data_IF_232258345852
#
_entry.id   IF_232258345852
#
_cell.length_a   1.000
_cell.length_b   1.000
_cell.length_c   1.000
_cell.angle_alpha   90.00
_cell.angle_beta   90.00
_cell.angle_gamma   90.00
#
_symmetry.space_group_name_H-M   'P 1'
#
loop_
_entity.id
_entity.type
_entity.pdbx_description
1 polymer ?
#
# COMPACT_ATOMS: atom_id res chain seq x y z
N UNK A 1 8.16 -10.56 12.20
CA UNK A 1 7.64 -11.31 10.86
C UNK A 1 8.85 -10.59 10.08
N UNK A 2 10.09 -10.83 9.43
CA UNK A 2 10.74 -9.92 8.94
C UNK A 2 10.29 -9.74 8.22
N UNK A 3 10.38 -8.30 7.00
CA UNK A 3 9.83 -7.46 5.59
C UNK A 3 10.60 -8.45 5.09
N UNK A 4 9.91 -9.27 4.14
CA UNK A 4 10.55 -9.68 2.96
C UNK A 4 10.81 -8.86 1.95
N UNK A 5 10.11 -8.11 1.92
CA UNK A 5 9.85 -7.39 0.11
C UNK A 5 11.49 -6.10 1.22
N UNK A 6 11.57 -5.83 1.55
CA UNK A 6 12.40 -5.04 2.08
C UNK A 6 13.90 -5.24 1.86
N UNK A 7 14.14 -6.46 1.76
CA UNK A 7 15.44 -7.35 1.41
C UNK A 7 15.45 -7.99 0.26
N UNK A 8 14.36 -8.02 -0.57
CA UNK A 8 14.25 -7.89 -1.91
C UNK A 8 14.78 -6.86 -2.43
N UNK A 9 14.15 -6.18 -2.23
CA UNK A 9 13.95 -4.28 -3.17
C UNK A 9 15.68 -4.03 -2.63
N UNK A 10 16.48 -4.18 -1.59
CA UNK A 10 17.97 -4.10 -0.91
C UNK A 10 18.84 -4.82 -2.30
N UNK A 11 18.73 -5.64 -2.51
CA UNK A 11 19.28 -6.79 -2.88
C UNK A 11 18.97 -6.10 -4.62
N UNK A 12 17.96 -5.94 -5.19
CA UNK A 12 18.02 -5.73 -6.42
C UNK A 12 18.74 -4.46 -6.69
N UNK A 13 18.78 -3.36 -5.71
CA UNK A 13 19.26 -2.19 -5.63
C UNK A 13 20.95 -1.73 -5.61
N UNK A 14 21.33 -3.46 -5.04
CA UNK A 14 22.93 -3.79 -5.14
C UNK A 14 23.27 -4.66 -6.37
N UNK A 15 22.06 -5.10 -7.52
CA UNK A 15 22.42 -5.29 -8.85
C UNK A 15 22.32 -6.66 -8.54
N UNK A 16 21.92 -7.77 -7.95
CA UNK A 16 21.75 -9.33 -8.33
C UNK A 16 20.38 -9.16 -8.77
N UNK A 17 20.57 -10.42 -9.49
CA UNK A 17 19.39 -11.34 -10.62
C UNK A 17 18.19 -11.48 -10.09
N UNK A 18 17.40 -11.62 -10.25
CA UNK A 18 15.97 -12.11 -9.48
C UNK A 18 16.18 -13.26 -9.03
N UNK A 19 17.02 -14.64 -9.44
CA UNK A 19 17.25 -15.99 -9.41
C UNK A 19 17.77 -16.09 -8.17
N UNK A 20 19.03 -15.23 -7.88
CA UNK A 20 19.92 -14.89 -6.90
C UNK A 20 19.26 -14.65 -5.76
N UNK A 21 18.61 -13.30 -6.08
CA UNK A 21 17.70 -12.99 -4.42
C UNK A 21 16.71 -14.14 -4.25
N UNK A 22 16.16 -14.68 -5.18
CA UNK A 22 15.04 -15.72 -4.94
C UNK A 22 16.01 -17.30 -3.99
N UNK A 23 17.22 -17.71 -4.56
CA UNK A 23 17.70 -18.59 -3.98
C UNK A 23 18.43 -17.58 -2.46
N UNK A 24 18.85 -16.70 -2.28
CA UNK A 24 19.65 -16.16 -0.87
C UNK A 24 18.36 -15.98 0.15
N UNK A 25 17.44 -15.40 -0.72
CA UNK A 25 16.21 -15.23 0.28
C UNK A 25 15.44 -16.37 0.70
N UNK A 26 15.63 -17.50 0.09
CA UNK A 26 14.38 -18.88 -0.29
C UNK A 26 12.99 -18.46 -0.25
N UNK A 27 13.15 -17.46 -1.17
CA UNK A 27 11.16 -16.52 -2.04
C UNK A 27 11.25 -17.06 -2.78
N UNK A 28 9.87 -17.58 -3.88
CA UNK A 28 9.99 -18.25 -4.85
C UNK A 28 9.60 -16.79 -6.04
N UNK A 29 10.40 -16.93 -7.15
CA UNK A 29 10.99 -16.29 -8.35
C UNK A 29 9.86 -15.58 -8.16
N UNK A 30 8.12 -15.64 -8.65
CA UNK A 30 7.37 -15.33 -8.51
C UNK A 30 6.93 -13.95 -7.55
N UNK A 31 7.17 -14.00 -6.39
CA UNK A 31 7.24 -13.27 -5.07
C UNK A 31 7.95 -11.80 -5.57
N UNK A 32 9.41 -12.30 -5.88
CA UNK A 32 10.72 -11.67 -6.16
C UNK A 32 10.48 -10.64 -7.22
N UNK A 33 9.99 -11.01 -8.34
CA UNK A 33 8.98 -10.32 -9.81
C UNK A 33 8.73 -9.10 -9.26
N UNK A 34 7.54 -9.85 -8.13
CA UNK A 34 5.70 -9.05 -7.93
C UNK A 34 6.35 -7.72 -6.99
N UNK A 35 7.60 -8.05 -6.00
CA UNK A 35 8.17 -7.40 -5.12
C UNK A 35 8.55 -6.36 -6.03
N UNK A 36 9.91 -6.30 -7.18
CA UNK A 36 10.35 -5.50 -7.40
C UNK A 36 9.74 -4.73 -8.63
N UNK A 37 8.52 -5.59 -8.88
CA UNK A 37 7.43 -4.38 -9.93
C UNK A 37 6.84 -3.66 -9.74
N UNK A 38 6.30 -4.00 -7.75
CA UNK A 38 5.81 -3.08 -7.12
C UNK A 38 6.65 -1.74 -6.84
N UNK A 39 7.71 -1.94 -6.51
CA UNK A 39 8.77 -1.17 -6.27
C UNK A 39 9.24 0.15 -7.16
N UNK A 40 9.60 -0.98 -8.99
CA UNK A 40 9.53 0.16 -9.66
C UNK A 40 8.04 1.23 -10.19
N UNK A 41 7.29 0.75 -9.77
CA UNK A 41 5.90 1.46 -10.00
C UNK A 41 5.52 2.49 -8.75
N UNK A 42 6.06 1.86 -7.90
CA UNK A 42 5.68 2.85 -6.82
C UNK A 42 6.61 3.96 -5.73
N UNK A 43 7.88 3.39 -6.23
CA UNK A 43 8.52 3.78 -5.48
C UNK A 43 8.98 3.31 -4.06
N UNK A 44 8.24 2.76 -3.59
CA UNK A 44 7.99 1.85 -1.98
C UNK A 44 8.02 0.68 -2.29
N UNK A 45 8.73 0.16 -0.69
CA UNK A 45 8.15 -1.47 -0.58
C UNK A 45 7.12 -1.58 0.50
N UNK A 46 6.45 -0.34 0.93
CA UNK A 46 5.38 -0.35 2.16
C UNK A 46 4.16 -0.69 1.14
N UNK A 47 3.40 -1.03 1.90
CA UNK A 47 1.46 -1.78 2.05
C UNK A 47 0.76 -0.10 1.40
N UNK A 48 0.32 -0.80 0.01
CA UNK A 48 -0.53 0.22 -0.32
C UNK A 48 -1.70 0.75 0.67
N UNK A 49 -2.08 2.24 0.82
CA UNK A 49 -2.99 2.53 1.59
C UNK A 49 -4.17 1.67 1.19
N UNK A 50 -5.34 1.07 2.25
CA UNK A 50 -6.73 0.13 1.84
C UNK A 50 -7.44 1.07 1.85
N UNK A 51 -7.63 1.56 0.45
CA UNK A 51 -8.71 1.99 -0.17
C UNK A 51 -9.82 1.63 0.01
N UNK A 52 -10.82 1.37 1.16
CA UNK A 52 -11.84 0.73 1.28
C UNK A 52 -13.13 0.91 -0.03
N UNK A 53 -13.98 0.71 0.70
CA UNK A 53 -15.08 0.55 -1.01
C UNK A 53 -15.69 2.41 -0.55
N UNK A 54 -15.64 3.26 -1.53
CA UNK A 54 -15.80 4.62 -1.61
C UNK A 54 -17.10 4.75 -0.86
N UNK A 55 -17.45 5.80 0.15
CA UNK A 55 -18.39 6.01 1.04
C UNK A 55 -19.10 7.53 0.46
N UNK A 56 -20.71 7.06 -0.27
CA UNK A 56 -21.16 8.26 -0.44
C UNK A 56 -22.06 8.75 0.12
N UNK A 57 -22.59 8.02 1.10
CA UNK A 57 -23.55 9.08 2.52
C UNK A 57 -22.73 9.48 3.50
N UNK A 58 -21.48 9.45 3.73
CA UNK A 58 -20.88 10.17 4.83
C UNK A 58 -19.93 10.67 4.66
N UNK A 59 -20.36 11.27 3.69
CA UNK A 59 -18.70 12.24 3.09
C UNK A 59 -18.99 13.44 4.32
N UNK A 60 -17.73 14.49 4.38
CA UNK A 60 -17.88 15.61 5.28
C UNK A 60 -18.74 16.68 4.97
N UNK A 61 -18.97 16.56 3.61
CA UNK A 61 -20.10 17.30 3.20
C UNK A 61 -21.80 17.17 3.66
N UNK A 62 -21.85 15.99 3.70
CA UNK A 62 -23.17 15.50 3.38
C UNK A 62 -23.47 15.79 5.73
N UNK A 63 -22.02 15.62 6.41
CA UNK A 63 -21.64 15.57 7.59
C UNK A 63 -22.43 17.12 8.37
N UNK A 64 -21.27 17.83 7.33
CA UNK A 64 -22.01 19.25 7.79
C UNK A 64 -23.24 19.45 7.41
N UNK A 65 -23.81 19.31 6.50
CA UNK A 65 -25.42 19.92 6.17
C UNK A 65 -25.99 19.38 7.25
N UNK A 66 -25.97 18.05 7.72
CA UNK A 66 -26.68 17.72 8.86
C UNK A 66 -26.69 17.90 9.97
N UNK A 67 -25.35 18.62 10.32
CA UNK A 67 -25.10 19.21 11.10
C UNK A 67 -25.70 21.07 11.83
N UNK A 68 -25.40 21.21 10.51
CA UNK A 68 -26.08 22.66 9.89
C UNK A 68 -27.60 22.66 10.43
N UNK A 69 -28.51 21.65 9.64
CA UNK A 69 -29.33 21.25 9.85
C UNK A 69 -30.08 21.35 11.41
N UNK A 70 -29.10 20.50 12.14
CA UNK A 70 -29.47 20.08 13.53
C UNK A 70 -28.80 21.40 14.51
N UNK A 71 -28.18 21.93 14.19
CA UNK A 71 -27.98 23.26 14.56
C UNK A 71 -28.65 24.26 15.13
N UNK A 72 -29.74 24.69 13.95
CA UNK A 72 -30.70 25.33 13.32
C UNK A 72 -32.43 24.90 13.96
N UNK A 73 -32.29 23.66 14.10
CA UNK A 73 -33.37 23.11 14.79
C UNK A 73 -33.32 22.82 16.73
N UNK A 74 -32.18 23.60 17.02
CA UNK A 74 -32.30 23.39 18.53
C UNK A 74 -32.35 24.96 19.00
N UNK A 75 -31.86 26.12 18.15
CA UNK A 75 -32.73 27.20 18.72
C UNK A 75 -34.09 27.35 18.45
#
# INVERSE_FOLDING_TARGET
>A
MSDSRAGIVRLYQEGHGVMDISRLLNVPKQTVSKAIKRFEETGSNEDRARIGRPVTATTDENIQLIADIICYCNE
#
